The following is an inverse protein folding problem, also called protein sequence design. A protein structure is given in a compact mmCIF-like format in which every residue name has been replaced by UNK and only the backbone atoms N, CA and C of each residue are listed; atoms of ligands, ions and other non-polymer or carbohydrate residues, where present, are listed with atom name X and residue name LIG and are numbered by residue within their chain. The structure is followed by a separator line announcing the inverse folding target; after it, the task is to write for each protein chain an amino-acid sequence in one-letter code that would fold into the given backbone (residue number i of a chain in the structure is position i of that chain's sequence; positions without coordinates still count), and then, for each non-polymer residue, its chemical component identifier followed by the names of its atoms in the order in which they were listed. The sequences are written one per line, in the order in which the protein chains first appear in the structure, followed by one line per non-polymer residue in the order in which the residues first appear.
data_IF_851505087047
#
_entry.id   IF_851505087047
#
_cell.length_a   1.000
_cell.length_b   1.000
_cell.length_c   1.000
_cell.angle_alpha   90.00
_cell.angle_beta   90.00
_cell.angle_gamma   90.00
#
_symmetry.space_group_name_H-M   'P 1'
#
loop_
_entity.id
_entity.type
_entity.pdbx_description
1 polymer ?
#
# COMPACT_ATOMS: atom_id res chain seq x y z
N UNK A 1 25.97 7.75 15.67
CA UNK A 1 24.73 6.89 14.99
C UNK A 1 23.48 7.14 15.06
N UNK A 2 23.05 8.32 14.83
CA UNK A 2 21.75 9.22 15.18
C UNK A 2 22.01 9.37 13.95
N UNK A 3 22.30 10.26 12.86
CA UNK A 3 22.93 10.54 11.21
C UNK A 3 22.73 8.84 10.47
N UNK A 4 23.10 7.89 10.61
CA UNK A 4 23.24 6.79 10.01
C UNK A 4 22.08 6.35 9.96
N UNK A 5 20.68 6.38 10.71
CA UNK A 5 19.71 5.70 10.94
C UNK A 5 18.66 6.72 10.15
N UNK A 6 19.06 7.75 10.22
CA UNK A 6 18.33 8.96 9.30
C UNK A 6 18.23 9.01 8.02
N UNK A 7 19.43 8.59 7.69
CA UNK A 7 19.41 8.64 5.64
C UNK A 7 19.36 7.24 5.91
N UNK A 8 19.12 5.94 6.45
CA UNK A 8 18.32 4.73 5.76
C UNK A 8 17.02 5.15 5.89
N UNK A 9 16.21 6.14 6.69
CA UNK A 9 14.60 6.24 6.38
C UNK A 9 14.16 7.74 5.27
N UNK A 10 15.52 8.07 4.99
CA UNK A 10 15.28 9.04 3.98
C UNK A 10 15.71 7.81 2.55
N UNK A 11 16.53 7.33 2.55
CA UNK A 11 16.51 6.38 1.64
C UNK A 11 15.70 5.42 1.41
N UNK A 12 14.73 4.84 2.67
CA UNK A 12 13.49 4.26 2.45
C UNK A 12 12.27 4.37 1.94
N UNK A 13 12.15 6.10 2.59
CA UNK A 13 11.00 6.85 1.68
C UNK A 13 11.28 7.20 0.48
N UNK A 14 12.19 7.78 -0.25
CA UNK A 14 12.24 7.68 -1.46
C UNK A 14 12.63 6.45 -2.33
N UNK A 15 12.60 5.02 -1.56
CA UNK A 15 12.34 4.02 -2.97
C UNK A 15 10.98 3.53 -2.63
N UNK A 16 9.77 3.59 -1.16
CA UNK A 16 8.70 3.17 -1.33
C UNK A 16 7.68 4.67 -2.27
N UNK A 17 8.43 5.50 -2.70
CA UNK A 17 7.69 6.36 -3.09
C UNK A 17 7.63 6.13 -4.54
N UNK A 18 8.42 5.50 -5.39
CA UNK A 18 8.65 5.08 -6.63
C UNK A 18 7.21 4.19 -7.11
N UNK A 19 6.30 3.62 -5.97
CA UNK A 19 5.17 2.97 -5.51
C UNK A 19 4.38 3.20 -6.89
N UNK A 20 4.22 5.05 -6.33
CA UNK A 20 3.10 6.10 -6.96
C UNK A 20 3.87 5.68 -8.95
N UNK A 21 4.62 5.32 -9.14
CA UNK A 21 4.91 5.45 -10.82
C UNK A 21 4.29 4.11 -11.14
N UNK A 22 4.11 3.06 -10.40
CA UNK A 22 3.69 1.57 -10.56
C UNK A 22 2.18 1.51 -11.14
N UNK A 23 1.71 1.79 -12.21
CA UNK A 23 0.43 1.36 -12.08
C UNK A 23 -0.64 0.30 -12.29
N UNK A 24 -1.76 0.23 -11.61
CA UNK A 24 -2.52 -1.34 -11.45
C UNK A 24 -3.39 -1.54 -12.94
N UNK A 25 -3.07 -2.58 -13.60
CA UNK A 25 -4.59 -2.94 -14.60
C UNK A 25 -6.23 -2.12 -14.18
N UNK A 26 -6.23 -2.86 -12.90
CA UNK A 26 -7.61 -1.67 -12.18
C UNK A 26 -7.33 -0.82 -12.14
N UNK A 27 -8.47 0.06 -12.38
CA UNK A 27 -9.35 1.24 -12.71
C UNK A 27 -9.78 1.76 -11.51
N UNK A 28 -9.57 3.01 -11.03
CA UNK A 28 -10.44 3.70 -9.72
C UNK A 28 -11.48 3.43 -10.01
N UNK A 29 -12.57 3.46 -9.14
CA UNK A 29 -14.11 3.09 -8.66
C UNK A 29 -14.69 4.02 -10.24
N UNK A 30 -14.14 5.25 -10.80
CA UNK A 30 -15.09 6.00 -11.66
C UNK A 30 -14.60 5.84 -13.03
N UNK A 31 -13.36 4.46 -13.06
CA UNK A 31 -13.07 4.16 -14.85
C UNK A 31 -12.27 4.89 -15.19
N UNK A 32 -12.01 6.15 -14.94
CA UNK A 32 -11.20 7.18 -15.98
C UNK A 32 -9.83 7.41 -15.41
N UNK A 33 -9.28 6.60 -14.27
CA UNK A 33 -7.94 6.57 -14.14
C UNK A 33 -7.59 5.40 -13.51
N UNK A 34 -5.73 5.26 -14.01
CA UNK A 34 -5.62 3.32 -13.22
C UNK A 34 -4.94 3.96 -11.96
N UNK A 35 -5.38 2.72 -11.28
CA UNK A 35 -5.12 3.16 -9.80
C UNK A 35 -3.65 2.90 -9.34
N UNK A 36 -2.81 3.65 -8.97
CA UNK A 36 -1.27 3.24 -8.68
C UNK A 36 -1.46 2.31 -7.75
N UNK A 37 -0.43 1.50 -7.36
CA UNK A 37 -0.01 0.80 -6.74
C UNK A 37 0.58 1.22 -5.05
N UNK A 38 0.82 2.95 -4.76
CA UNK A 38 0.64 3.33 -3.54
C UNK A 38 -0.82 3.90 -2.96
N UNK A 39 -1.78 3.99 -3.98
CA UNK A 39 -3.01 4.08 -3.38
C UNK A 39 -3.99 2.48 -3.07
N UNK A 40 -3.71 1.71 -4.09
CA UNK A 40 -4.30 0.33 -3.28
C UNK A 40 -3.26 0.12 -2.01
N UNK A 41 -1.94 -0.26 -1.82
CA UNK A 41 -1.61 -0.02 -0.52
C UNK A 41 -2.34 0.94 0.51
N UNK A 42 -2.35 1.98 0.23
CA UNK A 42 -3.20 3.10 1.15
C UNK A 42 -4.53 2.71 1.72
N UNK A 43 -5.13 2.11 0.59
CA UNK A 43 -7.00 1.61 0.45
C UNK A 43 -6.65 0.33 1.51
N UNK A 44 -6.11 -0.78 1.31
CA UNK A 44 -5.88 -1.76 1.88
C UNK A 44 -5.32 -1.48 3.72
N UNK A 45 -4.76 -0.87 3.77
CA UNK A 45 -4.20 0.09 5.29
C UNK A 45 -5.70 0.28 6.05
N UNK A 46 -6.36 1.17 5.45
CA UNK A 46 -7.36 1.62 6.20
C UNK A 46 -8.53 0.74 6.07
N UNK A 47 -8.63 -0.60 5.03
CA UNK A 47 -9.55 -1.38 5.11
C UNK A 47 -9.06 -2.03 6.36
N UNK A 48 -8.28 -2.61 6.26
CA UNK A 48 -7.49 -3.65 7.46
C UNK A 48 -7.98 -2.54 9.58
N UNK A 49 -7.50 -1.60 8.99
CA UNK A 49 -8.29 -0.58 10.25
C UNK A 49 -9.52 -0.14 10.74
N UNK A 50 -10.31 -0.59 9.56
CA UNK A 50 -12.00 -0.12 9.60
C UNK A 50 -12.73 -1.82 10.44
N UNK A 51 -11.85 -2.64 9.37
CA UNK A 51 -12.55 -4.20 10.37
C UNK A 51 -12.29 -5.20 11.05
N UNK A 52 -12.92 -5.21 11.89
CA UNK A 52 -12.92 -6.07 13.33
C UNK A 52 -11.98 -7.12 13.11
N UNK A 53 -11.41 -7.52 13.86
CA UNK A 53 -10.03 -8.27 14.07
C UNK A 53 -10.20 -9.23 13.53
N UNK A 54 -11.84 -9.79 13.77
CA UNK A 54 -11.99 -11.40 12.89
C UNK A 54 -11.93 -11.36 11.48
N UNK A 55 -12.30 -10.60 11.16
CA UNK A 55 -12.84 -10.46 9.48
C UNK A 55 -11.11 -9.73 8.84
N UNK A 56 -9.88 -9.50 9.75
CA UNK A 56 -8.82 -9.02 9.02
C UNK A 56 -8.04 -10.44 8.83
N UNK A 57 -8.14 -11.37 9.79
CA UNK A 57 -7.38 -12.55 9.38
C UNK A 57 -7.58 -13.42 7.84
N UNK A 58 -9.42 -13.08 7.67
CA UNK A 58 -9.57 -13.93 6.28
C UNK A 58 -9.17 -12.60 4.55
N UNK A 59 -9.15 -11.63 5.11
CA UNK A 59 -8.69 -10.55 4.11
C UNK A 59 -7.16 -10.76 3.93
N UNK A 60 -6.47 -11.17 5.35
CA UNK A 60 -5.24 -11.15 4.99
C UNK A 60 -4.64 -12.75 4.28
N UNK A 61 -5.81 -13.59 4.70
CA UNK A 61 -5.62 -14.84 3.95
C UNK A 61 -5.63 -14.61 2.12
N UNK A 62 -7.05 -14.07 2.10
CA UNK A 62 -7.55 -13.97 0.91
C UNK A 62 -6.31 -12.67 -0.16
N UNK A 63 -5.68 -12.16 0.02
CA UNK A 63 -4.65 -11.16 -0.22
C UNK A 63 -3.35 -12.11 -1.19
N UNK A 64 -2.99 -13.75 -0.14
CA UNK A 64 -1.86 -14.22 -0.39
C UNK A 64 -2.06 -14.75 -1.96
N UNK A 65 -3.33 -15.21 -1.86
CA UNK A 65 -4.24 -16.14 -3.37
C UNK A 65 -4.11 -15.22 -4.48
N UNK A 66 -3.75 -14.19 -5.04
CA UNK A 66 -4.29 -12.95 -5.77
C UNK A 66 -2.89 -12.18 -6.42
#
# INVERSE_FOLDING_TARGET
MLHKRTLQIISFLKEIEKLKLVWRVNYLSDKRTREDDAQHSWHLAMMILVLPTNSQSNLMSAMRSS
#
